data_IF_599778289033
#
_entry.id   IF_599778289033
#
_cell.length_a   1.000
_cell.length_b   1.000
_cell.length_c   1.000
_cell.angle_alpha   90.00
_cell.angle_beta   90.00
_cell.angle_gamma   90.00
#
_symmetry.space_group_name_H-M   'P 1'
#
loop_
_entity.id
_entity.type
_entity.pdbx_description
1 polymer ?
#
# COMPACT_ATOMS: atom_id res chain seq x y z
N UNK A 1 3.46 -33.44 -43.45
CA UNK A 1 2.71 -34.23 -42.40
C UNK A 1 1.58 -33.28 -41.67
N UNK A 2 0.63 -34.29 -41.60
CA UNK A 2 -1.26 -33.89 -41.71
C UNK A 2 -1.30 -34.27 -40.61
N UNK A 3 -1.39 -33.72 -39.33
CA UNK A 3 -2.17 -33.78 -38.11
C UNK A 3 -3.72 -33.77 -38.09
N UNK A 4 -4.34 -34.94 -37.96
CA UNK A 4 -5.90 -35.05 -38.03
C UNK A 4 -6.13 -34.85 -36.76
N UNK A 5 -7.12 -34.09 -36.40
CA UNK A 5 -7.77 -33.91 -35.32
C UNK A 5 -8.90 -34.77 -35.00
N UNK A 6 -9.37 -35.65 -34.22
CA UNK A 6 -10.78 -36.45 -34.14
C UNK A 6 -11.52 -35.49 -33.40
N UNK A 7 -12.63 -35.43 -33.24
CA UNK A 7 -13.83 -35.11 -32.48
C UNK A 7 -14.57 -35.93 -31.20
N UNK A 8 -14.21 -35.66 -30.25
CA UNK A 8 -14.66 -36.14 -29.09
C UNK A 8 -16.22 -36.18 -29.24
N UNK A 9 -17.18 -36.59 -28.95
CA UNK A 9 -18.50 -36.67 -29.19
C UNK A 9 -18.99 -36.41 -27.58
N UNK A 10 -20.05 -35.64 -27.73
CA UNK A 10 -20.72 -34.82 -26.45
C UNK A 10 -21.82 -36.23 -25.90
N UNK A 11 -21.34 -36.77 -24.65
CA UNK A 11 -22.75 -37.53 -23.74
C UNK A 11 -23.57 -36.29 -23.29
N UNK A 12 -24.68 -36.35 -23.72
CA UNK A 12 -25.51 -35.86 -22.73
C UNK A 12 -26.24 -36.91 -21.71
N UNK A 13 -25.84 -36.80 -20.47
CA UNK A 13 -26.89 -37.50 -19.52
C UNK A 13 -27.88 -36.51 -18.91
N UNK A 14 -29.18 -36.78 -19.15
CA UNK A 14 -30.15 -35.43 -18.39
C UNK A 14 -30.59 -36.72 -17.23
N UNK A 15 -30.18 -35.58 -15.73
CA UNK A 15 -31.01 -35.98 -14.72
C UNK A 15 -31.42 -35.27 -14.72
N UNK A 16 -33.38 -35.44 -14.20
CA UNK A 16 -34.06 -34.92 -13.81
C UNK A 16 -34.39 -35.32 -12.41
N UNK A 17 -33.98 -34.73 -11.52
CA UNK A 17 -33.92 -34.48 -10.35
C UNK A 17 -35.23 -33.53 -9.87
N UNK A 18 -36.26 -33.79 -9.76
CA UNK A 18 -37.34 -32.76 -9.05
C UNK A 18 -36.65 -32.19 -7.75
N UNK A 19 -35.86 -31.23 -7.58
CA UNK A 19 -36.22 -30.29 -6.68
C UNK A 19 -37.32 -29.22 -6.08
N UNK A 20 -37.49 -30.47 -4.95
CA UNK A 20 -38.33 -29.31 -3.45
C UNK A 20 -38.10 -28.30 -2.80
N UNK A 21 -38.33 -27.05 -3.72
CA UNK A 21 -38.19 -25.23 -3.16
C UNK A 21 -38.64 -25.47 -1.79
N UNK A 22 -38.13 -25.92 -1.20
CA UNK A 22 -38.61 -25.27 0.39
C UNK A 22 -38.53 -24.03 0.60
N UNK A 23 -39.56 -23.06 0.74
CA UNK A 23 -39.02 -21.63 0.82
C UNK A 23 -38.91 -21.23 1.63
N UNK A 24 -37.31 -21.40 2.33
CA UNK A 24 -36.90 -20.93 3.75
C UNK A 24 -36.90 -19.12 3.39
N UNK A 25 -37.58 -18.41 4.37
CA UNK A 25 -37.75 -17.25 4.46
C UNK A 25 -36.46 -16.85 5.50
N UNK A 26 -35.79 -15.84 4.53
CA UNK A 26 -34.60 -15.20 4.44
C UNK A 26 -34.34 -14.56 5.91
N UNK A 27 -34.27 -15.79 7.24
CA UNK A 27 -33.50 -14.73 8.59
C UNK A 27 -33.50 -13.49 8.26
N UNK A 28 -33.88 -12.35 9.14
CA UNK A 28 -33.30 -10.72 9.17
C UNK A 28 -32.08 -10.58 9.46
N UNK A 29 -31.01 -10.62 8.51
CA UNK A 29 -29.60 -10.33 8.56
C UNK A 29 -29.40 -9.26 10.51
N UNK A 30 -28.74 -9.88 10.80
CA UNK A 30 -28.49 -8.51 11.87
C UNK A 30 -27.81 -7.72 11.04
N UNK A 31 -28.21 -6.22 11.56
CA UNK A 31 -27.98 -4.85 11.03
C UNK A 31 -26.32 -5.05 11.97
N UNK A 32 -25.02 -5.12 11.30
CA UNK A 32 -24.14 -4.98 11.85
C UNK A 32 -23.69 -3.53 12.65
N UNK A 33 -23.29 -3.85 13.84
CA UNK A 33 -23.50 -2.83 14.64
C UNK A 33 -22.17 -1.99 14.14
N UNK A 34 -22.16 -0.72 14.07
CA UNK A 34 -21.15 0.09 13.23
C UNK A 34 -20.09 -0.08 14.31
N UNK A 35 -18.71 -0.47 13.91
CA UNK A 35 -17.60 -0.76 14.94
C UNK A 35 -17.01 0.59 14.84
N UNK A 36 -17.02 0.89 16.12
CA UNK A 36 -16.94 2.15 16.92
C UNK A 36 -14.88 2.60 16.13
N UNK A 37 -15.40 3.85 15.54
CA UNK A 37 -14.59 4.66 14.96
C UNK A 37 -13.34 4.65 15.62
N UNK A 38 -12.27 3.73 15.70
CA UNK A 38 -10.89 4.64 16.29
C UNK A 38 -10.84 6.14 16.78
N UNK A 39 -10.50 6.30 18.03
CA UNK A 39 -10.14 7.65 18.33
C UNK A 39 -8.69 8.01 18.09
N UNK A 40 -8.56 9.44 17.35
CA UNK A 40 -7.56 10.26 16.98
C UNK A 40 -6.23 9.88 18.33
N UNK A 41 -5.00 9.70 17.94
CA UNK A 41 -3.70 10.08 18.84
C UNK A 41 -3.89 11.21 19.36
N UNK A 42 -3.36 11.48 20.72
CA UNK A 42 -2.88 13.04 21.25
C UNK A 42 -2.47 13.72 20.44
N UNK A 43 -2.19 14.81 20.63
CA UNK A 43 -0.97 15.55 19.54
C UNK A 43 -0.11 15.16 19.90
N UNK A 44 0.39 15.18 21.08
CA UNK A 44 1.75 15.03 21.83
C UNK A 44 2.32 13.59 21.10
N UNK A 45 1.91 12.69 21.58
CA UNK A 45 1.88 10.98 21.00
C UNK A 45 1.90 10.69 19.44
N UNK A 46 1.38 11.34 18.63
CA UNK A 46 0.59 11.75 17.83
C UNK A 46 2.38 12.13 16.76
N UNK A 47 2.57 13.26 17.32
CA UNK A 47 3.87 14.01 16.89
C UNK A 47 5.17 13.46 17.02
N UNK A 48 5.55 12.52 18.30
CA UNK A 48 6.65 11.71 18.69
C UNK A 48 6.87 10.49 17.83
N UNK A 49 5.80 9.51 17.75
CA UNK A 49 5.84 8.85 16.88
C UNK A 49 6.02 8.86 15.40
N UNK A 50 5.16 9.87 14.92
CA UNK A 50 4.90 10.43 13.32
C UNK A 50 6.25 10.42 12.90
N UNK A 51 7.37 11.76 14.00
CA UNK A 51 8.26 11.96 13.31
C UNK A 51 9.84 10.94 14.04
N UNK A 52 9.26 9.74 14.87
CA UNK A 52 10.09 8.24 14.56
C UNK A 52 10.01 7.52 12.95
N UNK A 53 8.67 7.52 12.93
CA UNK A 53 8.37 6.49 11.58
C UNK A 53 9.09 7.34 10.40
N UNK A 54 8.98 8.55 10.31
CA UNK A 54 9.18 9.77 9.07
C UNK A 54 10.62 9.42 8.71
N UNK A 55 11.32 9.40 10.55
CA UNK A 55 12.79 9.39 9.87
C UNK A 55 13.66 7.90 9.62
N UNK A 56 12.72 6.80 10.06
CA UNK A 56 13.14 5.37 9.53
C UNK A 56 12.73 5.20 8.42
N UNK A 57 11.19 6.24 7.47
CA UNK A 57 11.50 6.30 6.50
C UNK A 57 12.25 6.88 5.79
N UNK A 58 12.90 8.30 5.70
CA UNK A 58 13.93 9.11 5.33
C UNK A 58 15.27 7.80 5.16
N UNK A 59 15.60 7.25 6.32
CA UNK A 59 16.95 6.37 6.24
C UNK A 59 16.84 5.36 5.43
N UNK A 60 16.05 4.81 5.24
CA UNK A 60 15.60 3.53 3.66
C UNK A 60 15.22 4.25 2.58
N UNK A 61 15.05 5.23 2.93
CA UNK A 61 15.06 5.87 1.23
C UNK A 61 16.70 6.11 0.95
N UNK A 62 17.05 6.81 1.79
CA UNK A 62 18.43 7.01 1.39
C UNK A 62 19.53 5.89 1.43
N UNK A 63 19.10 4.51 2.00
CA UNK A 63 19.97 3.43 2.18
C UNK A 63 19.52 3.02 0.49
N UNK A 64 18.47 3.53 -0.31
CA UNK A 64 17.90 2.91 -1.47
C UNK A 64 18.72 3.92 -2.33
N UNK A 65 18.64 4.88 -2.29
CA UNK A 65 19.77 5.80 -2.70
C UNK A 65 20.94 5.81 -2.90
N UNK A 66 21.81 4.92 -2.02
CA UNK A 66 22.91 4.63 -2.23
C UNK A 66 23.04 2.96 -2.73
N UNK A 67 21.69 2.64 -3.21
CA UNK A 67 22.25 1.34 -3.67
C UNK A 67 21.96 1.07 -4.87
N UNK A 68 21.03 2.37 -5.41
CA UNK A 68 20.34 2.90 -6.83
C UNK A 68 22.28 2.98 -7.49
N UNK A 69 23.11 3.81 -6.69
CA UNK A 69 24.53 4.17 -7.33
C UNK A 69 25.81 2.63 -7.44
N UNK A 70 25.29 2.02 -6.58
CA UNK A 70 25.93 0.71 -6.18
C UNK A 70 25.59 -0.71 -7.60
N UNK A 71 24.70 -0.15 -8.17
CA UNK A 71 24.06 -1.38 -9.17
C UNK A 71 23.56 -2.33 -8.23
N UNK A 72 23.22 -2.19 -6.82
CA UNK A 72 22.79 -3.10 -6.27
C UNK A 72 20.92 -3.78 -6.31
N UNK A 73 20.92 -4.43 -7.43
CA UNK A 73 18.85 -4.83 -7.46
C UNK A 73 18.52 -5.52 -6.67
N UNK A 74 19.05 -6.49 -6.14
CA UNK A 74 18.94 -7.47 -4.94
C UNK A 74 18.60 -6.76 -3.56
N UNK A 75 19.36 -4.98 -3.04
CA UNK A 75 18.88 -4.46 -2.08
C UNK A 75 18.13 -3.39 -2.47
N UNK A 76 17.58 -2.93 -3.95
CA UNK A 76 16.99 -1.81 -4.10
C UNK A 76 15.07 -2.94 -3.84
N UNK A 77 15.73 -4.03 -3.98
CA UNK A 77 14.19 -4.89 -3.70
C UNK A 77 13.89 -4.74 -1.70
N UNK A 78 14.88 -5.04 -1.10
CA UNK A 78 15.01 -5.80 0.38
C UNK A 78 14.62 -4.48 0.66
N UNK A 79 15.03 -2.58 0.17
CA UNK A 79 14.72 -1.58 0.74
C UNK A 79 13.06 -0.79 0.20
N UNK A 80 12.87 -1.40 -1.33
CA UNK A 80 11.23 -1.03 -1.40
C UNK A 80 10.38 -1.92 -0.44
N UNK A 81 10.77 -3.14 0.31
CA UNK A 81 10.00 -4.02 1.02
C UNK A 81 9.66 -2.97 2.45
N UNK A 82 11.03 -2.14 3.04
CA UNK A 82 11.48 -1.69 4.17
C UNK A 82 10.25 0.12 3.97
N UNK A 83 10.62 0.77 2.96
CA UNK A 83 9.91 1.84 2.58
C UNK A 83 8.84 1.53 2.55
N UNK A 84 7.81 0.10 1.93
CA UNK A 84 6.38 0.07 1.68
C UNK A 84 5.76 -0.34 3.59
N UNK A 85 6.52 -0.79 4.04
CA UNK A 85 6.50 -1.30 5.64
C UNK A 85 6.22 0.07 6.44
N UNK A 86 7.25 0.71 6.02
CA UNK A 86 7.61 2.23 6.95
C UNK A 86 5.95 3.30 6.68
N UNK A 87 5.59 3.04 4.72
CA UNK A 87 4.47 3.76 4.60
C UNK A 87 3.59 3.22 5.38
N UNK A 88 3.16 2.02 5.64
CA UNK A 88 1.77 1.52 6.49
C UNK A 88 2.41 2.07 7.63
N UNK A 89 3.23 1.30 8.38
CA UNK A 89 3.18 2.59 9.89
C UNK A 89 2.73 3.36 9.80
N UNK A 90 2.98 4.73 9.16
CA UNK A 90 2.71 5.86 9.16
C UNK A 90 0.83 6.19 8.56
N UNK A 91 0.07 5.38 8.15
CA UNK A 91 -0.81 5.15 7.32
C UNK A 91 -1.66 4.66 8.35
N UNK A 92 -1.45 3.61 9.13
CA UNK A 92 -1.92 3.37 10.62
C UNK A 92 -1.56 4.08 11.45
N UNK A 93 -1.06 5.38 11.56
CA UNK A 93 -1.57 6.66 12.62
C UNK A 93 -2.57 7.22 12.45
N UNK A 94 -3.63 7.44 13.40
CA UNK A 94 -4.15 8.43 13.47
C UNK A 94 -3.98 10.22 13.65
N UNK A 95 -4.30 10.89 13.04
CA UNK A 95 -3.80 11.76 13.32
C UNK A 95 -4.74 12.72 14.06
N UNK A 96 -4.34 13.74 14.85
CA UNK A 96 -5.13 14.88 15.59
C UNK A 96 -6.16 15.67 13.85
N UNK A 97 -7.20 16.16 14.29
CA UNK A 97 -7.90 16.91 13.36
C UNK A 97 -6.80 17.79 12.61
N UNK A 98 -6.26 18.39 13.75
CA UNK A 98 -5.36 19.79 12.51
C UNK A 98 -4.22 19.47 11.60
N UNK A 99 -4.07 18.20 11.68
CA UNK A 99 -2.96 17.13 10.83
C UNK A 99 -3.44 16.38 9.76
N UNK A 100 -5.03 15.81 10.04
CA UNK A 100 -5.86 14.99 9.02
C UNK A 100 -5.39 15.00 7.70
N UNK A 101 -5.59 16.15 6.77
CA UNK A 101 -5.71 16.56 5.68
C UNK A 101 -4.39 16.89 4.83
N UNK A 102 -3.43 17.05 5.53
CA UNK A 102 -2.15 17.29 5.16
C UNK A 102 -1.53 16.25 4.88
N UNK A 103 -1.78 15.47 6.32
CA UNK A 103 -0.94 14.31 6.48
C UNK A 103 -1.64 12.85 5.70
N UNK A 104 -2.53 12.68 5.49
CA UNK A 104 -3.14 11.92 4.71
C UNK A 104 -3.11 12.48 2.77
N UNK A 105 -2.91 13.23 2.61
CA UNK A 105 -2.44 14.40 0.76
C UNK A 105 -0.75 13.71 0.93
N UNK A 106 -0.40 14.25 1.51
CA UNK A 106 0.91 13.60 1.90
C UNK A 106 1.66 12.07 1.31
N UNK A 107 0.78 11.21 2.58
CA UNK A 107 0.91 10.42 2.32
C UNK A 107 0.70 9.15 1.52
N UNK A 108 -0.38 10.15 0.37
CA UNK A 108 -1.00 9.28 -0.70
C UNK A 108 -0.18 9.61 -1.99
N UNK A 109 0.88 10.71 -1.63
CA UNK A 109 1.62 10.92 -2.46
C UNK A 109 2.64 9.86 -2.40
N UNK A 110 3.13 10.05 -1.06
CA UNK A 110 4.62 8.63 -1.16
C UNK A 110 4.05 7.40 -1.35
N UNK A 111 2.86 7.03 -1.09
CA UNK A 111 2.53 5.86 -1.64
C UNK A 111 2.44 5.51 -2.67
N UNK A 112 1.95 6.32 -3.63
CA UNK A 112 2.01 6.56 -5.41
C UNK A 112 3.65 6.76 -5.61
N UNK A 113 4.40 7.29 -5.07
CA UNK A 113 5.85 7.16 -5.52
C UNK A 113 6.56 5.73 -5.08
N UNK A 114 6.51 5.20 -3.98
CA UNK A 114 6.58 3.76 -3.72
C UNK A 114 6.60 2.82 -4.89
N UNK A 115 5.47 3.17 -5.52
CA UNK A 115 4.57 2.16 -6.39
C UNK A 115 5.19 2.03 -7.41
N UNK A 116 5.79 3.23 -8.11
CA UNK A 116 6.63 3.95 -9.02
C UNK A 116 8.17 3.38 -8.90
N UNK A 117 8.39 3.33 -7.69
CA UNK A 117 9.80 2.94 -7.54
C UNK A 117 9.87 1.49 -7.46
N UNK A 118 9.01 0.67 -6.96
CA UNK A 118 8.56 -0.63 -7.51
C UNK A 118 8.47 -1.26 -8.87
N UNK A 119 7.79 -0.35 -9.56
CA UNK A 119 8.03 -0.17 -10.97
C UNK A 119 9.48 -0.24 -11.93
N UNK A 120 10.07 0.80 -11.17
CA UNK A 120 11.27 1.53 -11.57
C UNK A 120 12.45 0.53 -11.27
N UNK A 121 12.18 -0.05 -10.33
CA UNK A 121 13.23 -1.38 -10.11
C UNK A 121 13.10 -2.83 -10.93
N UNK A 122 12.28 -2.66 -11.30
CA UNK A 122 11.56 -4.25 -12.51
C UNK A 122 12.00 -3.59 -13.78
N UNK A 123 11.76 -2.10 -14.14
CA UNK A 123 11.73 -2.02 -15.59
C UNK A 123 12.52 -0.73 -16.01
N UNK A 124 12.28 0.28 -15.09
CA UNK A 124 13.00 1.63 -15.15
C UNK A 124 14.65 1.98 -15.62
N UNK A 125 14.75 3.19 -16.13
CA UNK A 125 16.14 3.07 -16.14
C UNK A 125 16.54 3.87 -14.29
N UNK A 126 17.74 4.09 -14.05
CA UNK A 126 18.64 4.38 -12.93
C UNK A 126 18.19 6.11 -12.82
N UNK A 127 17.99 6.42 -13.72
CA UNK A 127 17.76 8.02 -13.88
C UNK A 127 16.10 8.10 -13.22
N UNK A 128 15.32 7.12 -13.83
CA UNK A 128 13.54 7.24 -13.04
C UNK A 128 13.73 7.01 -11.70
N UNK A 129 14.73 5.90 -11.50
CA UNK A 129 14.67 5.37 -9.43
C UNK A 129 15.16 6.39 -8.94
N UNK A 130 16.03 7.12 -9.34
CA UNK A 130 16.63 7.78 -8.37
C UNK A 130 15.90 9.63 -8.57
N UNK A 131 15.47 9.86 -9.27
CA UNK A 131 14.32 10.88 -9.36
C UNK A 131 13.33 10.76 -8.71
N UNK A 132 12.85 9.89 -8.62
CA UNK A 132 11.51 9.00 -7.66
C UNK A 132 11.90 8.60 -6.68
N UNK A 133 12.94 8.49 -5.73
CA UNK A 133 13.51 8.26 -4.47
C UNK A 133 14.00 9.68 -3.64
N UNK A 134 14.40 11.05 -4.97
CA UNK A 134 14.64 12.24 -4.57
C UNK A 134 13.21 12.77 -4.09
N UNK A 135 11.92 12.67 -4.79
CA UNK A 135 10.91 13.21 -4.80
C UNK A 135 10.00 12.21 -3.51
N UNK A 136 10.39 11.28 -3.46
CA UNK A 136 9.63 10.83 -1.95
C UNK A 136 10.43 11.32 -0.62
N UNK A 137 12.03 11.26 -0.66
CA UNK A 137 12.28 11.74 -0.33
C UNK A 137 12.17 13.35 0.59
N UNK A 138 12.24 14.05 -0.27
CA UNK A 138 11.75 15.71 -0.37
C UNK A 138 10.03 15.78 0.19
N UNK A 139 8.88 14.87 0.09
CA UNK A 139 8.19 14.55 0.85
C UNK A 139 8.02 14.51 1.76
N UNK A 140 8.74 13.73 2.60
CA UNK A 140 8.57 13.00 3.83
C UNK A 140 9.78 13.73 4.98
N UNK A 141 10.60 14.79 3.79
CA UNK A 141 11.14 16.06 4.51
C UNK A 141 10.44 17.03 4.77
N UNK A 142 9.32 17.59 4.15
CA UNK A 142 8.69 18.39 4.13
C UNK A 142 7.10 18.02 4.76
N UNK A 143 6.97 16.85 5.05
CA UNK A 143 5.68 16.04 6.26
C UNK A 143 6.48 16.19 7.58
N UNK A 144 7.83 15.75 7.40
CA UNK A 144 8.42 15.68 8.74
C UNK A 144 8.22 17.33 9.52
N UNK A 145 8.57 18.61 8.41
CA UNK A 145 8.77 20.06 8.80
C UNK A 145 7.36 20.41 9.07
N UNK A 146 6.65 19.66 8.75
CA UNK A 146 4.71 19.99 8.76
C UNK A 146 4.65 19.53 10.25
N UNK A 147 4.69 18.64 10.37
CA UNK A 147 4.21 17.56 11.71
C UNK A 147 5.22 17.93 13.41
N UNK A 148 6.39 19.12 12.60
CA UNK A 148 7.63 19.99 13.47
C UNK A 148 6.49 21.36 14.57
N UNK A 149 6.00 21.77 12.89
CA UNK A 149 5.53 23.04 13.34
C UNK A 149 4.09 23.34 13.57
N UNK A 150 3.06 22.42 13.32
CA UNK A 150 1.92 22.70 14.20
C UNK A 150 1.41 22.28 15.31
N UNK A 151 1.18 23.36 16.29
CA UNK A 151 0.95 23.41 17.55
C UNK A 151 -0.88 22.89 17.67
#
# INVERSE_FOLDING_TARGET
MKIRVRPIAAGCVLMLGSLFAIAASPAPIPKATPKPTPKPESPVLFRVSALKDLADLKKDIGDAQLAVEKGGKWKLLGNSVEINYNIVQLQLRRPPTQYAKNWSTALAQIDALSDQFSKNISGGSVASTRSTLSNMLSLATALEAYVKTVN
#
